data_IF_357215920098
#
_entry.id   IF_357215920098
#
_cell.length_a   1.000
_cell.length_b   1.000
_cell.length_c   1.000
_cell.angle_alpha   90.00
_cell.angle_beta   90.00
_cell.angle_gamma   90.00
#
_symmetry.space_group_name_H-M   'P 1'
#
loop_
_entity.id
_entity.type
_entity.pdbx_description
1 polymer ?
#
# COMPACT_ATOMS: atom_id res chain seq x y z
N UNK A 1 26.06 -18.21 49.17
CA UNK A 1 25.95 -16.64 48.49
C UNK A 1 24.78 -15.74 49.35
N UNK A 2 24.84 -14.69 49.58
CA UNK A 2 23.91 -13.54 50.31
C UNK A 2 23.19 -13.15 48.97
N UNK A 3 21.65 -13.15 49.22
CA UNK A 3 20.54 -12.80 47.89
C UNK A 3 20.77 -11.55 47.87
N UNK A 4 20.52 -10.58 46.63
CA UNK A 4 20.72 -9.39 45.99
C UNK A 4 19.38 -9.07 47.20
N UNK A 5 20.10 -7.37 47.29
CA UNK A 5 18.35 -7.01 47.63
C UNK A 5 17.05 -6.78 46.61
N UNK A 6 16.24 -6.51 47.16
CA UNK A 6 14.86 -6.37 46.36
C UNK A 6 14.53 -4.85 46.14
N UNK A 7 14.71 -4.77 44.56
CA UNK A 7 14.41 -3.25 43.96
C UNK A 7 13.09 -2.60 44.30
N UNK A 8 13.11 -1.43 44.77
CA UNK A 8 11.73 -1.09 45.25
C UNK A 8 10.56 -0.60 43.76
N UNK A 9 9.43 -0.96 44.83
CA UNK A 9 8.23 -1.33 43.75
C UNK A 9 8.16 0.31 42.73
N UNK A 10 8.08 0.14 41.81
CA UNK A 10 7.80 1.22 41.12
C UNK A 10 6.44 1.57 41.09
N UNK A 11 6.43 3.46 40.97
CA UNK A 11 5.56 4.15 41.32
C UNK A 11 4.48 4.17 40.42
N UNK A 12 2.82 3.69 40.23
CA UNK A 12 2.28 3.86 39.27
C UNK A 12 1.96 5.23 38.87
N UNK A 13 2.30 5.96 38.88
CA UNK A 13 1.39 6.88 37.95
C UNK A 13 3.11 8.40 36.79
N UNK A 14 3.57 6.98 36.34
CA UNK A 14 4.35 7.52 35.24
C UNK A 14 3.69 6.89 33.88
N UNK A 15 2.33 8.26 33.70
CA UNK A 15 1.69 7.99 32.41
C UNK A 15 2.53 7.94 31.54
N UNK A 16 2.86 6.81 30.73
CA UNK A 16 3.91 7.05 29.37
C UNK A 16 3.09 7.82 28.96
N UNK A 17 3.16 8.95 27.67
CA UNK A 17 2.19 8.79 26.95
C UNK A 17 2.89 8.32 25.68
N UNK A 18 1.96 7.51 25.13
CA UNK A 18 1.44 6.80 24.04
C UNK A 18 1.45 8.02 22.76
N UNK A 19 1.94 7.98 22.15
CA UNK A 19 1.33 8.90 20.66
C UNK A 19 0.22 8.18 20.09
N UNK A 20 -1.13 9.16 20.22
CA UNK A 20 -2.00 8.75 19.99
C UNK A 20 -2.41 8.50 18.56
N UNK A 21 -2.06 7.61 17.83
CA UNK A 21 -1.77 6.78 16.88
C UNK A 21 -3.69 7.09 15.39
N UNK A 22 -4.55 7.64 16.87
CA UNK A 22 -5.47 7.31 16.05
C UNK A 22 -5.92 8.30 15.35
N UNK A 23 -5.87 8.70 13.76
CA UNK A 23 -6.44 9.45 13.32
C UNK A 23 -8.12 9.30 12.98
N UNK A 24 -7.97 10.56 13.75
CA UNK A 24 -10.33 10.39 13.82
C UNK A 24 -10.63 10.08 12.42
N UNK A 25 -11.68 9.31 12.40
CA UNK A 25 -12.49 8.94 11.20
C UNK A 25 -12.81 10.30 10.59
N UNK A 26 -13.01 11.46 11.17
CA UNK A 26 -13.26 12.43 10.07
C UNK A 26 -12.38 13.22 9.25
N UNK A 27 -11.64 12.97 9.53
CA UNK A 27 -10.20 13.25 9.21
C UNK A 27 -9.83 12.77 7.80
N UNK A 28 -9.85 11.35 7.45
CA UNK A 28 -10.09 10.29 6.71
C UNK A 28 -11.37 10.64 5.79
N UNK A 29 -12.31 11.34 5.95
CA UNK A 29 -13.79 11.53 5.58
C UNK A 29 -13.99 12.88 4.60
N UNK A 30 -12.85 13.86 5.55
CA UNK A 30 -12.68 14.74 4.85
C UNK A 30 -11.58 15.20 4.08
N UNK A 31 -10.80 14.01 3.62
CA UNK A 31 -9.96 14.25 2.59
C UNK A 31 -10.41 13.27 1.50
N UNK A 32 -11.16 11.91 1.66
CA UNK A 32 -12.15 11.12 0.92
C UNK A 32 -13.00 12.40 0.12
N UNK A 33 -13.87 13.43 0.95
CA UNK A 33 -14.95 14.56 0.16
C UNK A 33 -13.96 15.92 -0.72
N UNK A 34 -12.54 16.12 -0.07
CA UNK A 34 -12.01 17.32 -0.58
C UNK A 34 -11.66 16.66 -2.15
N UNK A 35 -11.20 15.47 -2.60
CA UNK A 35 -10.40 14.79 -3.35
C UNK A 35 -11.47 14.25 -4.81
N UNK A 36 -12.48 13.89 -4.14
CA UNK A 36 -13.48 13.47 -5.04
C UNK A 36 -14.30 14.60 -5.38
N UNK A 37 -14.10 16.25 -5.01
CA UNK A 37 -13.87 17.34 -5.56
C UNK A 37 -13.28 17.80 -6.58
N UNK A 38 -12.12 17.86 -6.44
CA UNK A 38 -10.86 17.68 -7.23
C UNK A 38 -10.66 16.87 -8.44
N UNK A 39 -11.01 16.02 -8.78
CA UNK A 39 -11.40 15.03 -9.68
C UNK A 39 -12.47 15.08 -10.72
N UNK A 40 -13.59 15.66 -9.80
CA UNK A 40 -15.10 15.95 -10.90
C UNK A 40 -14.88 17.49 -11.48
N UNK A 41 -13.69 18.57 -11.47
CA UNK A 41 -13.82 19.28 -12.31
C UNK A 41 -13.16 19.58 -13.19
N UNK A 42 -12.58 18.33 -13.77
CA UNK A 42 -12.35 17.96 -15.63
C UNK A 42 -13.36 17.26 -16.25
N UNK A 43 -13.66 17.63 -17.19
CA UNK A 43 -15.19 17.41 -17.72
C UNK A 43 -14.60 16.08 -18.72
N UNK A 44 -13.97 15.14 -17.87
CA UNK A 44 -14.35 13.56 -18.52
C UNK A 44 -13.39 12.13 -17.26
N UNK A 45 -14.18 11.69 -16.85
CA UNK A 45 -13.62 10.59 -15.77
C UNK A 45 -12.68 9.87 -16.17
N UNK A 46 -11.88 10.70 -15.31
CA UNK A 46 -10.13 10.50 -15.14
C UNK A 46 -10.03 9.41 -14.40
N UNK A 47 -9.90 8.08 -14.70
CA UNK A 47 -9.31 6.73 -14.32
C UNK A 47 -8.16 6.90 -14.05
N UNK A 48 -7.63 6.67 -12.82
CA UNK A 48 -5.86 6.18 -12.72
C UNK A 48 -5.54 5.19 -12.06
N UNK A 49 -4.99 4.20 -13.23
CA UNK A 49 -4.04 3.05 -12.81
C UNK A 49 -3.04 2.99 -12.02
N UNK A 50 -3.11 2.42 -11.01
CA UNK A 50 -1.41 1.83 -9.85
C UNK A 50 -1.04 0.22 -10.54
N UNK A 51 -0.20 0.45 -11.38
CA UNK A 51 0.54 -0.95 -11.63
C UNK A 51 1.69 -1.40 -10.26
N UNK A 52 1.01 -2.88 -9.82
CA UNK A 52 2.13 -2.87 -8.56
C UNK A 52 2.68 -4.39 -9.27
N UNK A 53 4.20 -4.24 -9.65
CA UNK A 53 5.30 -5.12 -10.12
C UNK A 53 6.11 -5.23 -8.57
N UNK A 54 6.06 -6.77 -8.62
CA UNK A 54 6.38 -7.31 -7.51
C UNK A 54 8.21 -7.58 -7.84
N UNK A 55 8.93 -7.60 -6.74
CA UNK A 55 10.45 -7.99 -6.84
C UNK A 55 11.00 -9.43 -7.11
N UNK A 56 12.33 -9.40 -7.21
CA UNK A 56 12.92 -11.14 -7.60
C UNK A 56 12.19 -12.33 -6.78
N UNK A 57 11.77 -13.50 -7.17
CA UNK A 57 11.12 -13.95 -7.14
C UNK A 57 10.10 -13.72 -6.03
N UNK A 58 9.11 -12.95 -6.26
CA UNK A 58 8.36 -12.07 -5.84
C UNK A 58 6.79 -12.90 -6.42
N UNK A 59 5.54 -12.50 -5.99
CA UNK A 59 4.51 -12.96 -6.22
C UNK A 59 3.36 -11.61 -6.43
N UNK A 60 1.96 -11.41 -6.98
CA UNK A 60 0.97 -10.13 -7.35
C UNK A 60 0.84 -9.77 -5.34
N UNK A 61 0.98 -10.71 -4.70
CA UNK A 61 0.10 -10.27 -3.61
C UNK A 61 1.42 -9.37 -2.41
N UNK A 62 2.92 -9.22 -2.49
CA UNK A 62 3.69 -8.71 -1.93
C UNK A 62 3.54 -7.50 -1.67
N UNK A 63 2.74 -6.57 -2.64
CA UNK A 63 2.71 -5.25 -2.64
C UNK A 63 0.74 -4.92 -2.16
N UNK A 64 0.32 -5.69 -1.71
CA UNK A 64 -0.99 -5.30 -1.19
C UNK A 64 -1.19 -4.62 0.00
N UNK A 65 0.31 -4.48 0.86
CA UNK A 65 -0.46 -3.32 2.18
C UNK A 65 -0.12 -1.55 1.28
N UNK A 66 0.82 -1.70 -0.03
CA UNK A 66 0.73 -0.49 -0.31
C UNK A 66 -0.50 -0.60 -1.29
N UNK A 67 -1.04 -1.37 -1.64
CA UNK A 67 -2.50 -1.51 -2.74
C UNK A 67 -3.43 -1.11 -1.65
N UNK A 68 -3.82 -1.23 -0.43
CA UNK A 68 -4.55 -1.24 -0.06
C UNK A 68 -4.41 0.55 1.06
N UNK A 69 -3.44 0.40 1.11
CA UNK A 69 -2.72 2.01 1.45
C UNK A 69 -3.29 3.63 0.61
N UNK A 70 -3.14 2.85 -0.68
CA UNK A 70 -2.80 3.67 -1.85
C UNK A 70 -4.64 3.77 -2.41
N UNK A 71 -5.42 2.64 -1.92
CA UNK A 71 -6.91 2.30 -2.45
C UNK A 71 -7.70 3.28 -1.04
N UNK A 72 -7.11 3.47 0.05
CA UNK A 72 -7.97 4.16 1.03
C UNK A 72 -7.36 5.48 1.10
N UNK A 73 -6.03 6.12 0.68
CA UNK A 73 -5.68 7.21 0.28
C UNK A 73 -6.57 7.76 -0.76
N UNK A 74 -6.97 7.16 -1.95
CA UNK A 74 -7.28 7.25 -3.13
C UNK A 74 -8.34 6.27 -3.77
N UNK A 75 -10.02 6.44 -3.07
CA UNK A 75 -11.26 5.94 -3.71
C UNK A 75 -11.02 5.33 -4.67
N UNK A 76 -10.79 6.37 -6.22
CA UNK A 76 -11.00 6.06 -7.17
C UNK A 76 -9.71 5.56 -8.21
N UNK A 77 -9.28 4.94 -7.45
CA UNK A 77 -7.75 4.67 -8.29
C UNK A 77 -8.05 3.13 -8.40
N UNK A 78 -7.83 2.39 -10.14
CA UNK A 78 -7.69 1.08 -10.59
C UNK A 78 -6.47 0.52 -9.98
N UNK A 79 -6.14 -0.42 -9.78
CA UNK A 79 -4.98 -1.30 -9.98
C UNK A 79 -4.52 -2.49 -10.38
N UNK A 80 -3.78 -2.80 -10.88
CA UNK A 80 -2.92 -4.02 -11.35
C UNK A 80 -2.02 -4.66 -10.54
N UNK A 81 -1.82 -5.95 -10.38
CA UNK A 81 -1.10 -6.70 -9.15
C UNK A 81 -0.64 -7.70 -10.81
N UNK A 82 0.85 -7.10 -10.65
CA UNK A 82 1.10 -8.11 -11.88
C UNK A 82 1.65 -9.32 -11.34
N UNK A 83 1.54 -10.79 -12.33
CA UNK A 83 1.44 -12.06 -11.98
C UNK A 83 2.28 -12.45 -13.23
N UNK A 84 2.91 -11.80 -14.20
CA UNK A 84 3.33 -12.57 -15.45
C UNK A 84 4.40 -12.76 -15.36
N UNK A 85 5.44 -12.39 -14.10
CA UNK A 85 6.88 -12.85 -14.28
C UNK A 85 7.42 -13.21 -12.86
N UNK A 86 6.24 -14.12 -12.54
CA UNK A 86 6.10 -15.22 -11.37
C UNK A 86 6.97 -16.42 -11.37
N UNK A 87 7.14 -17.38 -10.70
CA UNK A 87 8.01 -18.19 -10.33
C UNK A 87 9.08 -18.66 -11.60
N UNK A 88 9.11 -19.22 -12.62
CA UNK A 88 10.23 -19.69 -12.82
C UNK A 88 10.42 -18.36 -14.32
N UNK A 89 9.75 -17.68 -14.66
CA UNK A 89 9.39 -16.79 -15.54
C UNK A 89 10.73 -15.79 -15.17
N UNK A 90 10.60 -15.14 -13.43
CA UNK A 90 11.48 -14.49 -12.74
C UNK A 90 12.70 -14.56 -13.59
N UNK A 91 13.68 -15.42 -13.59
CA UNK A 91 14.97 -16.14 -14.17
C UNK A 91 15.51 -15.45 -15.80
N UNK A 92 14.17 -15.17 -16.71
CA UNK A 92 14.25 -14.79 -18.16
C UNK A 92 15.25 -13.60 -18.30
N UNK A 93 15.72 -13.42 -19.41
CA UNK A 93 15.77 -11.97 -19.61
C UNK A 93 14.95 -10.90 -19.38
N UNK A 94 15.86 -9.54 -19.20
CA UNK A 94 14.90 -8.84 -18.62
C UNK A 94 14.38 -8.01 -19.72
N UNK A 95 14.23 -8.10 -21.63
CA UNK A 95 13.73 -7.91 -22.19
C UNK A 95 12.50 -8.50 -22.17
N UNK A 96 12.44 -9.48 -21.92
CA UNK A 96 11.34 -10.54 -21.73
C UNK A 96 10.88 -10.28 -20.79
N UNK A 97 11.18 -10.13 -19.78
CA UNK A 97 10.14 -10.03 -18.31
C UNK A 97 9.21 -8.33 -18.84
N UNK A 98 9.85 -7.11 -19.61
CA UNK A 98 9.87 -6.11 -19.61
C UNK A 98 8.32 -6.51 -20.93
N UNK A 99 8.59 -7.08 -21.53
CA UNK A 99 7.54 -7.60 -22.86
C UNK A 99 6.62 -8.31 -22.32
N UNK A 100 6.22 -9.16 -21.42
CA UNK A 100 5.49 -9.28 -20.77
C UNK A 100 4.38 -8.64 -19.66
N UNK A 101 5.43 -7.59 -19.03
CA UNK A 101 4.90 -6.56 -18.50
C UNK A 101 3.99 -5.88 -18.94
N UNK A 102 4.71 -4.93 -20.25
CA UNK A 102 4.23 -4.01 -21.05
C UNK A 102 2.84 -4.89 -21.70
N UNK A 103 3.04 -5.94 -22.16
CA UNK A 103 1.43 -7.00 -23.02
C UNK A 103 0.55 -7.16 -21.89
N UNK A 104 0.98 -7.26 -20.34
CA UNK A 104 -0.28 -7.44 -19.25
C UNK A 104 -0.73 -5.71 -19.09
N UNK A 105 -0.13 -4.80 -18.76
CA UNK A 105 -0.37 -3.55 -18.82
C UNK A 105 -1.35 -2.74 -20.37
N UNK A 106 -0.88 -3.39 -21.26
CA UNK A 106 -1.73 -2.95 -22.46
C UNK A 106 -3.26 -3.67 -22.51
N UNK A 107 -3.29 -4.81 -22.52
CA UNK A 107 -4.59 -5.69 -22.12
C UNK A 107 -5.03 -5.18 -21.33
N UNK A 108 -4.79 -4.60 -19.98
CA UNK A 108 -5.50 -4.16 -18.83
C UNK A 108 -5.96 -2.70 -19.07
N UNK A 109 -5.46 -1.70 -19.66
CA UNK A 109 -5.74 -0.39 -20.56
C UNK A 109 -6.61 -0.48 -21.43
N UNK A 110 -6.84 -1.91 -22.04
CA UNK A 110 -7.78 -2.38 -23.55
C UNK A 110 -9.17 -2.36 -22.50
N UNK A 111 -9.73 -2.85 -21.65
CA UNK A 111 -10.89 -3.19 -21.06
C UNK A 111 -11.23 -2.31 -20.58
#
# INVERSE_FOLDING_TARGET
PPMPPLAPAADPDKQSSQPSTHSSPRRLERLHARRSRAMDGMGGSHCHLVVLVHGFLGNALDLRLWRNRIALAYPGTEFMQSCSNESKATYDDLELLAARLAEEVDARVAE
#
